data_IF_734110972728
#
_entry.id   IF_734110972728
#
_cell.length_a   1.000
_cell.length_b   1.000
_cell.length_c   1.000
_cell.angle_alpha   90.00
_cell.angle_beta   90.00
_cell.angle_gamma   90.00
#
_symmetry.space_group_name_H-M   'P 1'
#
loop_
_entity.id
_entity.type
_entity.pdbx_description
1 polymer ?
#
# COMPACT_ATOMS: atom_id res chain seq x y z
N UNK A 1 -17.63 1.58 -19.24
CA UNK A 1 -17.56 0.25 -18.87
C UNK A 1 -16.11 -0.70 -19.52
N UNK A 2 -15.32 -0.79 -18.97
CA UNK A 2 -13.97 -1.31 -19.41
C UNK A 2 -13.99 -2.16 -20.12
N UNK A 3 -13.82 -2.29 -21.28
CA UNK A 3 -13.17 -3.84 -22.00
C UNK A 3 -12.41 -5.06 -21.14
N UNK A 4 -12.71 -6.06 -21.27
CA UNK A 4 -11.97 -6.96 -20.87
C UNK A 4 -10.02 -7.14 -21.23
N UNK A 5 -9.50 -6.68 -22.04
CA UNK A 5 -8.40 -6.78 -22.70
C UNK A 5 -7.84 -5.74 -21.83
N UNK A 6 -8.51 -3.96 -21.99
CA UNK A 6 -7.99 -2.97 -21.51
C UNK A 6 -7.62 -3.29 -19.38
N UNK A 7 -8.65 -3.93 -18.97
CA UNK A 7 -8.72 -4.66 -17.78
C UNK A 7 -7.77 -4.95 -17.08
N UNK A 8 -7.19 -5.85 -17.74
CA UNK A 8 -6.21 -6.94 -17.92
C UNK A 8 -4.80 -6.62 -18.22
N UNK A 9 -4.64 -5.61 -18.98
CA UNK A 9 -3.45 -4.63 -19.33
C UNK A 9 -3.31 -3.78 -17.53
N UNK A 10 -4.38 -3.33 -17.31
CA UNK A 10 -4.23 -2.35 -16.03
C UNK A 10 -3.69 -2.80 -14.98
N UNK A 11 -4.28 -4.50 -14.60
CA UNK A 11 -3.88 -5.39 -13.76
C UNK A 11 -2.94 -5.63 -13.67
N UNK A 12 -1.69 -5.91 -14.99
CA UNK A 12 -0.68 -6.43 -15.33
C UNK A 12 -0.28 -5.47 -14.59
N UNK A 13 -0.50 -4.04 -15.17
CA UNK A 13 0.55 -2.59 -14.77
C UNK A 13 0.47 -2.24 -13.34
N UNK A 14 -0.17 -2.87 -12.40
CA UNK A 14 -0.61 -2.81 -11.48
C UNK A 14 0.35 -3.47 -10.51
N UNK A 15 0.27 -4.74 -10.77
CA UNK A 15 0.77 -5.88 -10.26
C UNK A 15 2.50 -5.22 -10.68
N UNK A 16 2.99 -4.75 -11.55
CA UNK A 16 4.45 -4.81 -12.09
C UNK A 16 4.73 -3.33 -11.27
N UNK A 17 3.93 -2.11 -10.78
CA UNK A 17 4.30 -1.14 -9.91
C UNK A 17 4.51 -1.76 -8.26
N UNK A 18 3.63 -2.89 -8.17
CA UNK A 18 3.55 -3.20 -6.52
C UNK A 18 4.67 -3.77 -6.46
N UNK A 19 5.29 -4.64 -7.16
CA UNK A 19 6.46 -5.02 -7.64
C UNK A 19 7.52 -4.74 -7.45
N UNK A 20 7.65 -2.93 -8.07
CA UNK A 20 9.09 -2.11 -8.53
C UNK A 20 8.65 -1.86 -7.05
N UNK A 21 7.97 -1.52 -6.55
CA UNK A 21 7.91 -0.77 -5.02
C UNK A 21 8.57 -1.59 -3.91
N UNK A 22 8.14 -3.10 -3.91
CA UNK A 22 8.59 -3.91 -3.27
C UNK A 22 10.04 -4.11 -3.08
N UNK A 23 10.84 -4.25 -4.79
CA UNK A 23 12.10 -4.51 -5.32
C UNK A 23 13.08 -3.40 -4.68
N UNK A 24 12.16 -2.14 -4.95
CA UNK A 24 13.12 -1.06 -4.74
C UNK A 24 13.39 -0.79 -3.17
N UNK A 25 12.21 -1.25 -2.34
CA UNK A 25 12.43 -1.36 -1.08
C UNK A 25 13.67 -1.98 -0.10
N UNK A 26 13.68 -3.28 -0.50
CA UNK A 26 13.98 -4.50 -0.30
C UNK A 26 15.88 -4.21 -0.22
N UNK A 27 15.81 -3.58 -1.60
CA UNK A 27 17.11 -3.74 -2.10
C UNK A 27 17.68 -2.48 -1.66
N UNK A 28 17.31 -0.94 -1.13
CA UNK A 28 17.54 0.11 -0.72
C UNK A 28 17.51 -0.11 0.99
N UNK A 29 16.94 -0.85 1.65
CA UNK A 29 17.17 -0.88 2.92
C UNK A 29 18.46 -1.32 3.76
N UNK A 30 18.75 -0.72 4.69
CA UNK A 30 19.80 -1.00 5.75
C UNK A 30 19.62 -2.17 6.57
N UNK A 31 18.66 -2.05 7.46
CA UNK A 31 17.92 -2.67 8.11
C UNK A 31 17.68 -4.34 7.58
N UNK A 32 18.66 -5.47 8.02
CA UNK A 32 18.09 -6.81 7.77
C UNK A 32 16.61 -7.40 7.70
N UNK A 33 15.96 -6.84 8.55
CA UNK A 33 14.95 -7.26 9.11
C UNK A 33 13.94 -6.93 7.88
N UNK A 34 14.30 -5.41 7.42
CA UNK A 34 13.26 -5.20 6.16
C UNK A 34 14.18 -5.77 4.90
N UNK A 35 15.21 -5.74 4.23
CA UNK A 35 16.10 -6.14 3.68
C UNK A 35 15.97 -7.78 3.07
N UNK A 36 16.28 -8.60 4.23
CA UNK A 36 16.29 -10.66 4.17
C UNK A 36 15.02 -10.57 4.40
N UNK A 37 14.70 -10.22 5.77
CA UNK A 37 13.13 -11.01 6.46
C UNK A 37 12.34 -10.44 5.31
N UNK A 38 12.37 -9.33 4.73
CA UNK A 38 11.30 -8.81 4.21
C UNK A 38 10.27 -8.15 4.77
N UNK A 39 10.31 -7.89 5.82
CA UNK A 39 9.06 -7.30 7.20
C UNK A 39 8.78 -6.11 6.61
N UNK A 40 7.93 -6.13 5.75
CA UNK A 40 7.38 -4.94 5.24
C UNK A 40 6.43 -5.13 4.22
N UNK A 41 5.43 -4.09 3.81
CA UNK A 41 4.59 -4.60 2.55
C UNK A 41 4.30 -3.50 1.78
N UNK A 42 3.56 -3.46 0.62
CA UNK A 42 3.66 -2.30 -0.43
C UNK A 42 2.12 -2.62 -0.82
N UNK A 43 1.31 -1.74 -1.16
CA UNK A 43 0.36 -1.94 -2.56
C UNK A 43 -0.63 -0.40 -2.90
N UNK A 44 -0.87 -0.31 -3.58
CA UNK A 44 -2.11 0.46 -4.10
C UNK A 44 -3.46 0.52 -3.68
N UNK A 45 -3.85 1.80 -3.21
CA UNK A 45 -5.47 1.61 -2.62
C UNK A 45 -5.65 2.91 -2.94
N UNK A 46 -7.87 2.37 -3.39
CA UNK A 46 -8.35 3.57 -3.67
C UNK A 46 -8.22 4.75 -2.88
N UNK A 47 -8.25 5.66 -3.02
CA UNK A 47 -7.73 7.36 -2.29
C UNK A 47 -8.99 7.68 -1.56
N UNK A 48 -10.44 6.87 -1.58
CA UNK A 48 -11.18 7.88 -1.44
C UNK A 48 -11.92 6.70 -0.48
N UNK A 49 -11.80 5.14 -1.05
CA UNK A 49 -12.80 3.56 0.22
C UNK A 49 -11.41 3.56 0.94
N UNK A 50 -9.84 3.06 0.43
CA UNK A 50 -9.03 2.51 1.06
C UNK A 50 -8.73 0.82 0.69
N UNK A 51 -10.01 0.57 0.09
CA UNK A 51 -9.97 -0.55 -0.93
C UNK A 51 -8.76 -0.78 -1.29
N UNK A 52 -7.91 -2.09 -1.16
CA UNK A 52 -6.80 -2.55 -1.89
C UNK A 52 -6.76 -2.84 -3.68
N UNK A 53 -6.04 -2.08 -4.35
CA UNK A 53 -6.18 -2.28 -5.74
C UNK A 53 -4.73 -3.17 -5.98
N UNK A 54 -3.86 -3.54 -5.62
CA UNK A 54 -3.05 -4.13 -5.71
C UNK A 54 -1.99 -4.60 -4.55
N UNK A 55 -1.87 -5.30 -4.22
CA UNK A 55 -0.05 -5.82 -3.07
C UNK A 55 0.55 -6.64 -3.45
N UNK A 56 1.88 -5.82 -3.60
CA UNK A 56 2.94 -6.68 -3.55
C UNK A 56 3.03 -7.89 -3.07
N UNK A 57 4.18 -8.61 -3.86
CA UNK A 57 3.59 -10.15 -3.47
C UNK A 57 5.09 -10.77 -2.44
N UNK A 58 6.46 -9.83 -2.69
CA UNK A 58 7.70 -9.99 -1.56
C UNK A 58 7.48 -9.69 -0.23
N UNK A 59 6.24 -8.57 0.36
CA UNK A 59 6.19 -8.89 1.65
C UNK A 59 5.73 -9.92 2.82
N UNK A 60 5.88 -9.45 4.01
CA UNK A 60 5.06 -10.81 4.98
C UNK A 60 3.14 -10.59 4.88
N UNK A 61 3.02 -11.97 4.81
CA UNK A 61 1.54 -12.21 4.49
C UNK A 61 0.62 -11.99 5.42
N UNK A 62 0.75 -11.22 6.63
CA UNK A 62 0.63 -10.82 7.68
C UNK A 62 -0.37 -9.36 7.04
N UNK A 63 0.78 -8.72 6.42
CA UNK A 63 0.55 -6.99 5.75
C UNK A 63 -0.73 -7.00 5.31
N UNK A 64 -1.13 -8.02 4.35
CA UNK A 64 -2.18 -8.27 2.98
C UNK A 64 -3.02 -7.75 3.58
N UNK A 65 -3.53 -8.93 4.12
CA UNK A 65 -5.02 -8.30 5.39
C UNK A 65 -5.22 -7.09 6.61
N UNK A 66 -3.89 -6.68 6.87
CA UNK A 66 -4.22 -5.47 7.74
C UNK A 66 -3.71 -3.98 7.16
N UNK A 67 -3.22 -3.86 5.85
CA UNK A 67 -2.95 -2.52 5.20
C UNK A 67 -4.13 -1.89 4.92
N UNK A 68 -5.45 -2.51 4.32
CA UNK A 68 -6.26 -1.70 3.64
C UNK A 68 -7.56 -1.40 5.08
N UNK A 69 -6.74 -1.71 6.18
CA UNK A 69 -7.73 -0.90 7.65
C UNK A 69 -6.32 -0.16 8.22
N UNK A 70 -5.28 0.05 7.70
CA UNK A 70 -4.64 0.72 8.50
C UNK A 70 -4.74 2.57 7.36
N UNK A 71 -5.01 2.24 5.83
CA UNK A 71 -5.22 3.17 4.81
C UNK A 71 -6.73 3.80 5.29
N UNK A 72 -7.70 2.83 5.29
CA UNK A 72 -8.99 3.26 5.99
C UNK A 72 -8.59 4.34 7.03
N UNK A 73 -8.02 3.60 8.45
CA UNK A 73 -7.72 4.88 9.35
C UNK A 73 -7.24 6.20 8.80
N UNK A 74 -5.80 6.10 8.26
CA UNK A 74 -5.53 6.83 7.64
C UNK A 74 -6.16 8.07 7.04
N UNK A 75 -7.17 7.83 6.42
CA UNK A 75 -7.94 8.60 5.49
C UNK A 75 -9.01 9.48 6.03
N UNK A 76 -9.16 8.53 7.06
CA UNK A 76 -10.51 9.27 7.84
C UNK A 76 -10.38 9.83 9.32
N UNK A 77 -8.90 9.94 9.29
CA UNK A 77 -8.03 10.64 10.59
C UNK A 77 -7.74 12.09 9.48
N UNK A 78 -7.30 11.95 8.42
CA UNK A 78 -6.61 12.87 7.70
C UNK A 78 -7.68 14.11 7.60
N UNK A 79 -9.44 13.60 6.54
CA UNK A 79 -10.22 14.59 6.33
C UNK A 79 -10.84 14.83 7.41
N UNK A 80 -10.26 14.44 8.42
CA UNK A 80 -11.02 15.62 9.89
C UNK A 80 -10.44 16.88 10.02
N UNK A 81 -9.08 16.81 9.85
CA UNK A 81 -8.11 18.04 9.87
C UNK A 81 -8.26 19.06 8.44
N UNK A 82 -8.34 18.39 7.02
CA UNK A 82 -7.97 19.00 6.06
C UNK A 82 -8.70 17.84 4.65
N UNK A 83 -8.73 18.55 3.84
CA UNK A 83 -8.46 17.86 2.50
C UNK A 83 -7.97 17.18 1.84
N UNK A 84 -7.73 15.47 1.79
CA UNK A 84 -6.54 15.16 0.85
C UNK A 84 -6.33 15.82 -0.37
N UNK A 85 -4.92 16.00 -0.28
CA UNK A 85 -4.44 16.63 -1.33
C UNK A 85 -3.40 15.82 -2.53
N UNK A 86 -3.52 15.75 -3.68
CA UNK A 86 -2.42 15.24 -4.51
C UNK A 86 -0.67 15.29 -4.23
N UNK A 87 -0.03 14.32 -3.85
CA UNK A 87 1.36 14.91 -3.59
C UNK A 87 1.39 15.05 -1.89
N UNK A 88 0.32 14.61 -1.25
CA UNK A 88 0.37 14.92 0.11
C UNK A 88 0.83 13.52 0.76
N UNK A 89 1.96 12.92 1.89
CA UNK A 89 2.41 12.12 2.02
C UNK A 89 1.63 11.84 3.93
N UNK A 90 1.70 10.71 4.33
CA UNK A 90 0.44 10.60 5.84
C UNK A 90 2.00 9.69 6.67
N UNK A 91 2.07 9.56 7.40
CA UNK A 91 3.02 9.03 8.76
C UNK A 91 1.89 8.79 9.58
N UNK A 92 1.82 6.93 9.41
CA UNK A 92 1.33 7.00 10.44
C UNK A 92 1.55 5.27 11.08
N UNK A 93 1.60 4.82 12.73
CA UNK A 93 1.87 4.09 13.29
C UNK A 93 0.81 3.69 14.81
N UNK A 94 -0.15 4.16 14.55
CA UNK A 94 -0.97 4.17 15.89
C UNK A 94 -1.68 2.62 15.86
N UNK A 95 -0.99 1.57 16.85
CA UNK A 95 -1.05 0.04 16.68
C UNK A 95 -3.06 -0.11 17.12
N UNK A 96 -3.44 0.76 18.02
CA UNK A 96 -4.93 0.55 18.29
C UNK A 96 -5.76 0.88 17.42
N UNK A 97 -4.96 1.83 16.16
CA UNK A 97 -6.52 2.36 15.25
C UNK A 97 -5.83 1.75 13.82
N UNK A 98 -5.47 0.60 13.65
CA UNK A 98 -5.07 0.34 12.42
C UNK A 98 -3.97 0.34 11.88
N UNK A 99 -2.76 0.51 12.99
CA UNK A 99 -1.22 0.88 12.35
C UNK A 99 -0.69 -0.43 13.41
N UNK A 100 0.79 0.10 12.51
CA UNK A 100 1.40 -1.03 13.96
C UNK A 100 2.66 -0.55 14.31
#
# INVERSE_FOLDING_TARGET
>A
MIDPVTLAVLNGRLEQIADEMDATLFRSAFNPIIAEAHDASHGLYDGKTGETLVQGKSGLPIFVGAMSFAVKAVIEKAEKDSDMCEGDVYIFNDPYDGGT
#
